data_IF_420630504990
#
_entry.id   IF_420630504990
#
_cell.length_a   1.000
_cell.length_b   1.000
_cell.length_c   1.000
_cell.angle_alpha   90.00
_cell.angle_beta   90.00
_cell.angle_gamma   90.00
#
_symmetry.space_group_name_H-M   'P 1'
#
loop_
_entity.id
_entity.type
_entity.pdbx_description
1 polymer ?
#
# COMPACT_ATOMS: atom_id res chain seq x y z
N UNK A 1 5.22 5.80 18.32
CA UNK A 1 5.00 4.57 18.62
C UNK A 1 6.01 3.62 18.46
N UNK A 2 6.04 2.34 19.02
CA UNK A 2 6.89 1.33 18.93
C UNK A 2 6.29 0.34 17.69
N UNK A 3 6.61 -0.62 17.85
CA UNK A 3 6.27 -1.81 16.51
C UNK A 3 5.12 -2.16 16.75
N UNK A 4 5.14 -2.33 18.26
CA UNK A 4 3.67 -3.79 18.88
C UNK A 4 2.44 -2.46 18.74
N UNK A 5 2.60 -1.42 19.13
CA UNK A 5 1.45 -0.44 19.18
C UNK A 5 0.98 -0.29 17.89
N UNK A 6 1.85 -0.10 16.81
CA UNK A 6 1.47 -0.30 15.55
C UNK A 6 1.02 -1.41 14.96
N UNK A 7 1.07 -2.24 15.31
CA UNK A 7 0.13 -3.33 14.77
C UNK A 7 -0.84 -3.66 15.62
N UNK A 8 -1.40 -2.90 16.95
CA UNK A 8 -2.46 -3.05 17.02
C UNK A 8 -3.16 -1.97 16.60
N UNK A 9 -3.15 -0.86 16.42
CA UNK A 9 -4.03 -0.13 15.91
C UNK A 9 -4.01 -0.01 13.97
N UNK A 10 -3.17 -0.68 13.58
CA UNK A 10 -3.48 -0.85 12.33
C UNK A 10 -4.79 -2.55 12.33
N UNK A 11 -4.55 -2.94 12.95
CA UNK A 11 -5.51 -4.13 13.12
C UNK A 11 -6.72 -3.82 13.67
N UNK A 12 -6.75 -2.85 14.68
CA UNK A 12 -8.47 -2.10 14.56
C UNK A 12 -9.00 -0.88 14.22
N UNK A 13 -7.84 -0.61 12.97
CA UNK A 13 -8.71 -0.16 12.24
C UNK A 13 -9.22 -0.58 11.04
N UNK A 14 -8.31 -1.89 10.68
CA UNK A 14 -9.28 -2.77 9.37
C UNK A 14 -10.11 -3.90 9.74
N UNK A 15 -10.11 -3.89 11.13
CA UNK A 15 -11.32 -4.65 12.03
C UNK A 15 -12.58 -3.55 11.85
N UNK A 16 -12.23 -2.94 12.41
CA UNK A 16 -13.57 -1.85 12.32
C UNK A 16 -14.16 -1.31 10.90
N UNK A 17 -13.26 -1.44 9.80
CA UNK A 17 -14.09 -1.33 8.48
C UNK A 17 -14.34 -2.80 7.75
N UNK A 18 -13.70 -3.91 8.75
CA UNK A 18 -13.98 -4.87 7.97
C UNK A 18 -12.98 -5.14 6.56
N UNK A 19 -12.04 -4.62 6.93
CA UNK A 19 -11.25 -4.30 5.48
C UNK A 19 -10.71 -2.67 5.53
N UNK A 20 -9.23 -2.72 4.79
CA UNK A 20 -8.90 -1.21 4.50
C UNK A 20 -8.30 -1.51 3.51
N UNK A 21 -8.11 0.00 2.60
CA UNK A 21 -7.07 0.48 1.30
C UNK A 21 -6.21 1.03 2.49
N UNK A 22 -4.99 1.08 1.82
CA UNK A 22 -3.42 1.92 2.04
C UNK A 22 -3.77 3.35 2.15
N UNK A 23 -5.32 3.64 1.04
CA UNK A 23 -5.65 5.38 0.92
C UNK A 23 -6.41 5.82 2.74
N UNK A 24 -7.39 4.51 3.03
CA UNK A 24 -8.20 4.87 4.39
C UNK A 24 -6.92 4.94 5.40
N UNK A 25 -5.72 3.72 5.20
CA UNK A 25 -5.03 3.48 6.67
C UNK A 25 -4.31 5.16 6.72
N UNK A 26 -3.76 5.52 5.67
CA UNK A 26 -2.81 6.40 5.68
C UNK A 26 -3.82 7.86 5.91
N UNK A 27 -5.17 8.06 5.73
CA UNK A 27 -6.09 8.94 6.31
C UNK A 27 -5.98 9.10 7.73
N UNK A 28 -6.10 7.56 8.34
CA UNK A 28 -6.70 7.41 9.69
C UNK A 28 -5.07 7.90 10.64
N UNK A 29 -4.39 7.16 10.15
CA UNK A 29 -2.98 7.64 11.18
C UNK A 29 -2.25 8.93 10.30
N UNK A 30 -2.81 9.61 9.23
CA UNK A 30 -2.43 11.07 9.36
C UNK A 30 -0.96 11.37 8.85
N UNK A 31 -0.08 12.52 9.49
CA UNK A 31 1.11 12.19 9.38
C UNK A 31 2.13 11.22 10.21
N UNK A 32 1.74 10.70 11.04
CA UNK A 32 2.41 9.16 11.77
C UNK A 32 2.87 8.43 10.80
N UNK A 33 1.71 8.07 9.80
CA UNK A 33 2.15 7.07 8.90
C UNK A 33 2.54 7.52 7.74
N UNK A 34 3.12 9.05 7.56
CA UNK A 34 3.92 9.56 6.14
C UNK A 34 5.49 9.60 6.42
N UNK A 35 6.49 9.13 6.10
CA UNK A 35 7.59 9.59 5.69
C UNK A 35 8.14 8.82 4.04
N UNK A 36 9.35 8.48 3.87
CA UNK A 36 10.15 7.90 2.84
C UNK A 36 10.51 6.40 3.06
N UNK A 37 9.69 5.43 3.22
CA UNK A 37 10.04 4.38 3.22
C UNK A 37 8.20 3.87 2.07
N UNK A 38 9.14 2.65 1.45
CA UNK A 38 8.35 2.19 0.57
C UNK A 38 8.05 0.55 0.89
N UNK A 39 6.58 0.19 0.66
CA UNK A 39 6.19 -1.19 0.62
C UNK A 39 6.00 -1.52 -0.32
N UNK A 40 7.04 -2.70 -0.23
CA UNK A 40 7.34 -4.04 -1.67
C UNK A 40 6.39 -5.21 -1.27
N UNK A 41 6.12 -5.51 -3.03
CA UNK A 41 5.22 -7.03 -2.65
C UNK A 41 6.25 -8.17 -2.09
N UNK A 42 6.08 -8.84 -1.06
CA UNK A 42 6.81 -9.74 -0.75
C UNK A 42 7.59 -10.62 -1.49
N UNK A 43 7.36 -10.97 -2.36
CA UNK A 43 7.46 -11.94 -3.47
C UNK A 43 8.74 -11.30 -4.64
N UNK A 44 8.23 -9.88 -4.42
CA UNK A 44 9.52 -8.97 -5.29
C UNK A 44 9.29 -7.47 -4.45
N UNK A 45 10.61 -7.47 -4.67
CA UNK A 45 11.67 -6.41 -4.32
C UNK A 45 11.35 -5.32 -5.53
N UNK A 46 10.91 -5.69 -6.54
CA UNK A 46 11.13 -4.27 -8.03
C UNK A 46 9.89 -4.19 -7.82
N UNK A 47 8.83 -4.58 -7.23
CA UNK A 47 7.33 -4.07 -7.25
C UNK A 47 6.98 -2.76 -5.96
N UNK A 48 6.91 -2.06 -6.09
CA UNK A 48 6.27 -1.34 -5.15
C UNK A 48 4.82 -1.54 -4.98
N UNK A 49 4.32 -1.44 -3.84
CA UNK A 49 2.70 -1.84 -3.36
C UNK A 49 2.22 -0.23 -3.19
N UNK A 50 3.21 0.30 -1.98
CA UNK A 50 2.84 1.58 -1.78
C UNK A 50 4.16 2.88 -1.38
N UNK A 51 3.78 3.79 -1.75
CA UNK A 51 5.20 4.92 -1.50
C UNK A 51 4.90 6.09 -0.18
N UNK A 52 5.73 6.75 0.19
CA UNK A 52 5.68 7.40 1.14
C UNK A 52 5.41 7.34 2.49
N UNK A 53 5.36 6.09 3.16
CA UNK A 53 5.41 5.68 4.80
C UNK A 53 6.49 6.09 5.74
N UNK A 54 5.71 6.22 6.78
CA UNK A 54 6.66 6.46 8.06
C UNK A 54 6.81 4.99 7.85
N UNK A 55 8.25 4.46 8.65
CA UNK A 55 9.06 3.92 8.98
C UNK A 55 8.63 2.51 9.64
N UNK A 56 7.54 2.74 10.96
CA UNK A 56 6.89 1.97 11.75
C UNK A 56 5.54 1.81 10.92
N UNK A 57 5.30 2.73 10.45
CA UNK A 57 3.96 1.94 9.90
C UNK A 57 4.11 1.06 8.73
N UNK A 58 5.01 0.93 7.78
CA UNK A 58 5.71 -0.06 6.76
C UNK A 58 6.04 -1.42 7.14
N UNK A 59 6.91 -0.99 9.08
CA UNK A 59 7.40 -2.03 8.59
C UNK A 59 6.37 -2.93 10.25
N UNK A 60 5.45 -1.98 10.76
CA UNK A 60 4.34 -3.11 11.05
C UNK A 60 3.36 -3.97 9.96
N UNK A 61 2.97 -2.99 9.03
CA UNK A 61 2.74 -3.49 7.94
C UNK A 61 3.11 -4.23 7.03
N UNK A 62 4.16 -5.01 7.23
CA UNK A 62 5.17 -6.16 6.33
C UNK A 62 4.76 -7.13 7.74
N UNK A 63 5.26 -6.38 8.64
CA UNK A 63 5.38 -7.89 9.75
C UNK A 63 3.93 -8.35 9.75
N UNK A 64 2.74 -7.39 10.42
CA UNK A 64 1.32 -8.41 10.18
C UNK A 64 1.40 -9.38 9.20
N UNK A 65 1.67 -9.04 7.60
CA UNK A 65 1.43 -9.79 6.48
C UNK A 65 2.47 -11.24 7.08
N UNK A 66 3.51 -11.10 7.65
CA UNK A 66 4.58 -12.47 7.79
C UNK A 66 3.65 -12.87 8.66
N UNK A 67 3.73 -12.39 9.62
CA UNK A 67 2.45 -13.02 10.76
C UNK A 67 1.38 -13.88 10.00
N UNK A 68 0.95 -13.49 8.56
CA UNK A 68 0.09 -13.75 8.51
C UNK A 68 -1.97 -13.27 9.27
N UNK A 69 -1.62 -12.37 9.67
CA UNK A 69 -2.83 -11.72 10.51
C UNK A 69 -2.85 -10.68 9.32
N UNK A 70 -2.62 -10.52 8.55
CA UNK A 70 -3.48 -8.97 7.16
C UNK A 70 -2.66 -10.29 5.94
N UNK A 71 -3.55 -9.77 5.36
CA UNK A 71 -3.71 -10.06 3.75
C UNK A 71 -3.72 -8.81 2.77
N UNK A 72 -3.08 -9.09 1.58
CA UNK A 72 -2.98 -7.74 0.83
C UNK A 72 -3.53 -8.35 -0.33
N UNK A 73 -4.46 -7.40 -0.67
CA UNK A 73 -5.27 -8.24 -2.18
C UNK A 73 -5.80 -7.21 -2.91
N UNK A 74 -5.34 -7.63 -4.45
CA UNK A 74 -5.64 -6.60 -4.97
C UNK A 74 -7.13 -6.06 -5.44
N UNK A 75 -7.65 -5.10 -5.38
CA UNK A 75 -8.93 -4.23 -5.72
C UNK A 75 -9.50 -3.38 -6.96
N UNK A 76 -10.43 -2.97 -6.69
CA UNK A 76 -10.60 -2.36 -8.05
C UNK A 76 -10.23 -0.97 -7.70
N UNK A 77 -9.23 -0.08 -8.57
CA UNK A 77 -8.81 1.56 -9.07
C UNK A 77 -10.04 2.45 -8.54
N UNK A 78 -11.50 1.59 -8.46
CA UNK A 78 -12.29 2.35 -8.22
C UNK A 78 -12.39 2.98 -6.76
N UNK A 79 -12.14 1.79 -5.84
CA UNK A 79 -12.02 1.90 -4.92
C UNK A 79 -11.32 3.51 -4.26
N UNK A 80 -10.36 3.47 -4.77
CA UNK A 80 -9.30 4.18 -4.33
C UNK A 80 -9.65 5.73 -5.28
N UNK A 81 -10.46 5.89 -5.67
CA UNK A 81 -11.52 6.69 -5.99
C UNK A 81 -12.25 7.77 -5.47
N UNK A 82 -13.01 6.46 -4.96
CA UNK A 82 -13.69 7.08 -3.93
C UNK A 82 -13.19 7.49 -2.70
N UNK A 83 -12.16 6.67 -2.37
CA UNK A 83 -11.37 7.75 -0.95
C UNK A 83 -10.58 8.48 -1.38
N UNK A 84 -10.62 9.33 -2.63
CA UNK A 84 -10.10 10.90 -3.09
C UNK A 84 -9.12 10.60 -3.26
N UNK A 85 -8.27 9.56 -3.32
CA UNK A 85 -6.69 9.17 -3.81
C UNK A 85 -6.71 9.08 -5.17
N UNK A 86 -5.72 9.74 -6.15
CA UNK A 86 -5.67 9.84 -7.43
C UNK A 86 -4.04 8.63 -7.15
N UNK A 87 -3.85 7.56 -8.25
CA UNK A 87 -2.37 7.33 -7.68
C UNK A 87 -1.62 8.19 -8.31
N UNK A 88 -0.75 8.38 -7.69
CA UNK A 88 0.47 9.81 -8.14
C UNK A 88 1.75 9.10 -8.66
N UNK A 89 1.51 7.33 -9.10
CA UNK A 89 2.80 6.75 -9.53
C UNK A 89 2.04 6.29 -10.64
N UNK A 90 3.06 6.40 -11.70
CA UNK A 90 2.52 5.88 -12.88
C UNK A 90 2.19 4.16 -12.78
N UNK A 91 0.87 3.68 -13.25
CA UNK A 91 0.49 2.46 -13.42
C UNK A 91 1.41 1.87 -14.39
N UNK A 92 2.19 0.54 -13.86
CA UNK A 92 3.00 0.23 -14.40
C UNK A 92 2.16 -1.01 -15.42
N UNK A 93 1.18 -0.39 -15.66
CA UNK A 93 0.35 -1.32 -16.89
C UNK A 93 0.72 -0.35 -18.30
N UNK A 94 1.04 -1.61 -19.07
CA UNK A 94 0.84 -1.11 -20.31
C UNK A 94 -0.88 -2.11 -20.53
N UNK A 95 -1.37 -1.20 -21.47
CA UNK A 95 -2.78 -1.48 -21.47
C UNK A 95 -1.81 -2.37 -23.12
N UNK A 96 -2.52 -3.51 -23.34
CA UNK A 96 -2.47 -4.94 -24.68
C UNK A 96 -2.64 -4.47 -25.41
N UNK A 97 -3.12 -2.77 -25.68
CA UNK A 97 -3.61 -1.98 -27.04
C UNK A 97 -2.67 -1.40 -27.71
N UNK A 98 -1.29 -1.14 -26.85
CA UNK A 98 -0.27 -0.26 -27.22
C UNK A 98 0.72 -1.45 -28.33
N UNK A 99 1.14 -1.56 -29.65
CA UNK A 99 1.98 -1.36 -30.45
C UNK A 99 3.23 -2.06 -29.67
N UNK A 100 3.92 -3.25 -30.27
CA UNK A 100 5.64 -3.20 -29.38
C UNK A 100 6.00 -1.47 -29.72
N UNK A 101 6.56 -1.45 -28.77
CA UNK A 101 7.38 -0.03 -28.86
C UNK A 101 8.52 -1.13 -29.68
N UNK A 102 9.04 -0.73 -30.93
CA UNK A 102 9.63 -0.77 -32.35
C UNK A 102 10.78 -0.26 -31.46
N UNK A 103 11.74 -0.58 -30.91
CA UNK A 103 13.13 -0.24 -30.26
C UNK A 103 14.04 0.55 -31.65
N UNK A 104 14.55 1.35 -31.92
CA UNK A 104 16.22 1.68 -32.69
C UNK A 104 16.47 2.94 -32.28
N UNK A 105 17.55 3.31 -31.54
CA UNK A 105 19.00 2.27 -31.49
C UNK A 105 19.39 2.12 -30.19
#
# INVERSE_FOLDING_TARGET
MDIEEWKEKILESVEARCGATFANLMFDFGDDAKGEYDLFVPESTNLVMWSGMSKGFSMALSELHKEGRISFKPDSAFLYMMDGLVLSLPIAMRSRTTPPCTGVP
#
